data_IF_609993848711
#
_entry.id   IF_609993848711
#
_cell.length_a   1.000
_cell.length_b   1.000
_cell.length_c   1.000
_cell.angle_alpha   90.00
_cell.angle_beta   90.00
_cell.angle_gamma   90.00
#
_symmetry.space_group_name_H-M   'P 1'
#
loop_
_entity.id
_entity.type
_entity.pdbx_description
1 polymer ?
#
# COMPACT_ATOMS: atom_id res chain seq x y z
N UNK A 1 17.15 11.08 -30.25
CA UNK A 1 16.99 9.71 -29.55
C UNK A 1 16.71 10.23 -27.86
N UNK A 2 16.24 10.64 -26.93
CA UNK A 2 16.41 11.37 -25.86
C UNK A 2 16.91 9.97 -24.99
N UNK A 3 17.91 9.98 -24.12
CA UNK A 3 18.66 9.04 -23.49
C UNK A 3 18.46 9.23 -22.37
N UNK A 4 18.27 8.07 -21.57
CA UNK A 4 18.21 8.24 -19.84
C UNK A 4 18.95 8.84 -19.47
N UNK A 5 19.99 9.44 -20.07
CA UNK A 5 21.10 9.31 -19.70
C UNK A 5 20.87 11.17 -19.33
N UNK A 6 19.92 11.89 -20.27
CA UNK A 6 19.62 13.54 -20.37
C UNK A 6 18.93 13.58 -18.58
N UNK A 7 17.43 12.70 -18.19
CA UNK A 7 17.09 12.91 -17.10
C UNK A 7 18.11 12.11 -16.01
N UNK A 8 18.78 11.71 -16.09
CA UNK A 8 19.85 11.34 -15.24
C UNK A 8 20.62 12.59 -14.79
N UNK A 9 21.22 13.41 -15.86
CA UNK A 9 22.30 14.30 -15.78
C UNK A 9 21.38 15.48 -15.60
N UNK A 10 19.99 15.74 -15.97
CA UNK A 10 19.38 17.21 -15.36
C UNK A 10 19.21 16.79 -14.03
N UNK A 11 19.12 15.45 -13.34
CA UNK A 11 18.54 15.23 -12.03
C UNK A 11 20.27 15.66 -11.16
N UNK A 12 21.05 15.25 -11.40
CA UNK A 12 22.45 15.65 -10.75
C UNK A 12 22.71 16.75 -10.95
N UNK A 13 21.97 17.58 -12.00
CA UNK A 13 22.36 19.08 -11.55
C UNK A 13 21.45 19.70 -10.48
N UNK A 14 20.55 19.00 -10.33
CA UNK A 14 19.57 19.70 -9.25
C UNK A 14 19.47 18.97 -7.70
N UNK A 15 20.68 17.96 -7.79
CA UNK A 15 20.82 17.43 -6.47
C UNK A 15 21.33 18.67 -5.47
N UNK A 16 21.19 18.54 -4.37
CA UNK A 16 22.44 18.73 -2.85
C UNK A 16 23.08 17.88 -2.15
N UNK A 17 22.58 16.79 -2.06
CA UNK A 17 23.22 15.56 -1.44
C UNK A 17 22.54 14.55 -2.64
N UNK A 18 23.46 13.28 -2.39
CA UNK A 18 23.23 11.93 -2.81
C UNK A 18 22.02 11.39 -2.76
N UNK A 19 21.51 11.44 -1.70
CA UNK A 19 20.49 10.87 -0.70
C UNK A 19 18.92 11.27 -1.48
N UNK A 20 19.36 12.67 -2.36
CA UNK A 20 18.03 13.28 -2.61
C UNK A 20 17.71 12.29 -3.97
N UNK A 21 18.81 11.58 -4.86
CA UNK A 21 18.76 11.04 -5.91
C UNK A 21 17.51 9.88 -6.28
N UNK A 22 15.99 10.91 -6.85
CA UNK A 22 15.35 10.05 -7.17
C UNK A 22 15.91 8.34 -7.93
N UNK A 23 15.06 7.45 -8.14
CA UNK A 23 15.92 5.86 -8.81
C UNK A 23 15.22 6.16 -9.76
N UNK A 24 14.31 7.19 -10.51
CA UNK A 24 13.89 6.88 -11.78
C UNK A 24 12.94 5.59 -11.90
N UNK A 25 12.03 5.58 -11.05
CA UNK A 25 11.41 4.12 -11.40
C UNK A 25 10.20 4.44 -12.68
N UNK A 26 9.72 3.10 -12.73
CA UNK A 26 8.81 3.57 -13.75
C UNK A 26 7.31 3.50 -13.13
N UNK A 27 6.95 3.95 -12.11
CA UNK A 27 5.81 4.61 -11.44
C UNK A 27 6.00 6.21 -11.10
N UNK A 28 7.32 6.88 -11.24
CA UNK A 28 7.71 7.91 -11.30
C UNK A 28 7.63 9.10 -12.56
N UNK A 29 7.37 7.39 -13.91
CA UNK A 29 7.75 8.00 -15.08
C UNK A 29 6.49 8.34 -15.57
N UNK A 30 6.01 9.18 -16.41
CA UNK A 30 4.89 9.53 -17.12
C UNK A 30 4.66 8.41 -18.21
N UNK A 31 3.60 8.49 -18.70
CA UNK A 31 3.11 7.09 -19.91
C UNK A 31 3.77 7.38 -21.01
N UNK A 32 4.09 9.10 -21.44
CA UNK A 32 4.77 9.48 -22.39
C UNK A 32 6.21 8.93 -22.47
N UNK A 33 6.96 9.14 -21.30
CA UNK A 33 8.19 8.72 -20.87
C UNK A 33 8.30 7.53 -20.65
N UNK A 34 7.90 6.55 -20.53
CA UNK A 34 7.62 5.28 -20.40
C UNK A 34 7.25 4.64 -21.71
N UNK A 35 6.97 5.34 -22.81
CA UNK A 35 7.44 4.49 -24.48
C UNK A 35 8.30 5.65 -24.87
N UNK A 36 8.27 6.53 -24.35
CA UNK A 36 9.67 6.96 -25.46
C UNK A 36 11.26 6.54 -24.81
N UNK A 37 11.04 5.79 -23.60
CA UNK A 37 12.52 5.30 -23.24
C UNK A 37 11.99 3.72 -22.83
N UNK A 38 10.94 2.98 -24.00
CA UNK A 38 11.12 1.76 -24.04
C UNK A 38 11.36 0.89 -23.19
N UNK A 39 10.50 1.25 -22.19
CA UNK A 39 10.56 0.49 -20.91
C UNK A 39 10.13 -0.96 -20.81
N UNK A 40 10.80 -1.88 -20.77
CA UNK A 40 10.32 -3.41 -20.57
C UNK A 40 9.18 -3.46 -19.81
N UNK A 41 7.92 -4.23 -20.65
CA UNK A 41 6.94 -4.42 -19.65
C UNK A 41 7.24 -5.42 -18.77
N UNK A 42 8.28 -6.35 -18.91
CA UNK A 42 8.86 -7.24 -17.65
C UNK A 42 9.03 -6.44 -16.43
N UNK A 43 10.14 -5.02 -16.30
CA UNK A 43 10.25 -4.03 -15.68
C UNK A 43 8.74 -3.60 -14.75
N UNK A 44 7.96 -2.94 -15.23
CA UNK A 44 7.05 -2.44 -14.73
C UNK A 44 6.28 -3.81 -13.99
N UNK A 45 6.05 -5.05 -14.83
CA UNK A 45 5.37 -5.95 -14.10
C UNK A 45 6.04 -6.26 -12.56
N UNK A 46 7.23 -6.33 -12.56
CA UNK A 46 8.31 -6.41 -10.99
C UNK A 46 8.04 -5.45 -10.49
N UNK A 47 7.81 -4.08 -10.70
CA UNK A 47 7.50 -3.08 -9.95
C UNK A 47 5.98 -3.27 -9.28
N UNK A 48 5.15 -3.63 -10.10
CA UNK A 48 3.98 -3.79 -9.62
C UNK A 48 3.70 -4.88 -8.73
N UNK A 49 4.48 -6.06 -8.71
CA UNK A 49 4.54 -7.16 -7.67
C UNK A 49 4.97 -6.39 -6.26
N UNK A 50 6.21 -5.95 -6.22
CA UNK A 50 7.20 -5.15 -4.93
C UNK A 50 6.08 -4.60 -4.77
N UNK A 51 5.60 -3.92 -5.28
CA UNK A 51 4.56 -2.13 -4.72
C UNK A 51 2.84 -3.61 -4.45
N UNK A 52 2.67 -3.87 -4.76
CA UNK A 52 2.14 -5.02 -3.98
C UNK A 52 1.91 -5.93 -2.51
N UNK A 53 3.28 -6.67 -2.70
CA UNK A 53 3.99 -6.69 -1.29
C UNK A 53 3.91 -5.69 -0.77
N UNK A 54 4.27 -4.86 -0.88
CA UNK A 54 4.80 -3.52 0.05
C UNK A 54 3.30 -3.20 0.62
N UNK A 55 2.32 -2.77 -0.44
CA UNK A 55 1.03 -2.45 -0.08
C UNK A 55 0.62 -3.36 1.24
N UNK A 56 0.66 -4.64 1.03
CA UNK A 56 0.34 -5.58 2.22
C UNK A 56 1.28 -5.99 3.50
N UNK A 57 2.19 -5.76 3.33
CA UNK A 57 3.34 -5.74 4.45
C UNK A 57 3.00 -3.63 5.28
N UNK A 58 2.76 -3.05 5.16
CA UNK A 58 2.48 -1.91 5.48
C UNK A 58 0.88 -2.00 6.05
N UNK A 59 0.09 -2.77 5.29
CA UNK A 59 -1.12 -2.91 5.81
C UNK A 59 -0.91 -3.84 7.43
N UNK A 60 -0.20 -4.78 7.30
CA UNK A 60 0.30 -5.58 8.67
C UNK A 60 0.71 -5.04 9.71
N UNK A 61 1.43 -3.64 9.16
CA UNK A 61 2.59 -2.93 9.97
C UNK A 61 1.04 -1.84 10.68
N UNK A 62 0.52 -1.29 9.81
CA UNK A 62 -0.42 -0.70 10.37
C UNK A 62 -1.61 -1.29 11.60
N UNK A 63 -1.88 -2.64 11.14
CA UNK A 63 -2.63 -3.74 12.07
C UNK A 63 -1.88 -3.66 13.29
N UNK A 64 -0.55 -4.26 13.56
CA UNK A 64 0.25 -4.04 14.63
C UNK A 64 0.75 -3.06 15.71
N UNK A 65 0.56 -1.58 14.91
CA UNK A 65 0.52 -0.86 15.44
C UNK A 65 -0.41 -0.09 16.12
N UNK A 66 -2.01 -0.53 15.38
CA UNK A 66 -3.62 -0.11 16.20
C UNK A 66 -3.38 -0.82 17.74
N UNK A 67 -2.48 -2.51 16.89
CA UNK A 67 -3.02 -3.21 18.71
C UNK A 67 -1.96 -2.83 19.46
N UNK A 68 -0.71 -2.40 19.14
CA UNK A 68 -0.03 -1.80 20.10
C UNK A 68 -0.28 -0.18 20.97
N UNK A 69 -1.03 0.44 20.45
CA UNK A 69 -1.72 1.36 20.78
C UNK A 69 -3.16 1.22 21.71
N UNK A 70 -3.59 0.04 21.10
CA UNK A 70 -5.07 -0.43 22.01
C UNK A 70 -4.16 -1.00 23.51
N UNK A 71 -3.21 -1.64 23.61
CA UNK A 71 -2.04 -2.00 25.23
C UNK A 71 -1.86 -0.40 25.72
N UNK A 72 -1.28 0.47 24.93
CA UNK A 72 -0.73 1.66 25.84
C UNK A 72 -2.23 2.91 26.25
N UNK A 73 -3.43 2.19 25.68
CA UNK A 73 -4.58 2.90 26.14
C UNK A 73 -5.09 2.39 27.31
N UNK A 74 -4.38 1.02 27.25
CA UNK A 74 -4.76 0.28 28.98
C UNK A 74 -4.13 0.53 29.91
N UNK A 75 -2.62 0.46 29.41
CA UNK A 75 -1.59 1.15 30.50
C UNK A 75 -2.17 2.25 30.84
N UNK A 76 -2.47 2.76 30.01
CA UNK A 76 -2.71 4.50 30.42
C UNK A 76 -3.45 4.74 31.55
N UNK A 77 -4.37 3.52 31.79
CA UNK A 77 -5.44 3.93 32.55
C UNK A 77 -5.47 3.40 34.12
N UNK A 78 -3.98 2.33 34.14
CA UNK A 78 -3.81 2.21 35.41
C UNK A 78 -2.01 3.08 35.70
N UNK A 79 -1.97 4.32 35.05
CA UNK A 79 -0.86 5.63 35.23
C UNK A 79 -1.48 6.01 36.73
N UNK A 80 -0.73 6.52 37.75
CA UNK A 80 -1.40 7.41 38.62
C UNK A 80 -0.57 8.29 39.26
N UNK A 81 -0.58 9.53 38.43
CA UNK A 81 0.16 10.75 38.77
C UNK A 81 0.72 11.37 37.56
N UNK A 82 1.17 12.84 37.44
CA UNK A 82 1.26 13.70 36.56
C UNK A 82 2.46 13.31 35.66
N UNK A 83 3.87 13.15 35.88
CA UNK A 83 4.59 12.19 35.14
C UNK A 83 4.62 11.37 34.29
N UNK A 84 3.97 10.32 35.31
CA UNK A 84 3.43 8.85 34.46
C UNK A 84 1.99 9.10 33.54
N UNK A 85 1.32 10.33 34.17
CA UNK A 85 0.39 10.86 32.42
C UNK A 85 0.81 11.41 31.69
N UNK A 86 2.47 12.17 31.61
CA UNK A 86 2.81 13.04 30.65
C UNK A 86 3.50 12.09 29.47
N UNK A 87 3.80 11.21 30.38
CA UNK A 87 4.99 9.94 29.39
C UNK A 87 4.56 9.09 28.78
N UNK A 88 3.25 8.72 28.95
CA UNK A 88 2.42 7.77 28.81
C UNK A 88 1.64 8.50 27.76
N UNK A 89 0.84 9.58 27.78
CA UNK A 89 0.60 10.51 26.56
C UNK A 89 1.14 11.24 25.21
N UNK A 90 2.26 11.24 25.78
CA UNK A 90 3.47 10.96 25.07
C UNK A 90 3.88 10.28 23.63
N UNK A 91 4.06 8.88 24.92
CA UNK A 91 4.19 7.62 23.94
C UNK A 91 3.01 7.29 22.96
N UNK A 92 1.94 7.39 23.40
CA UNK A 92 0.65 7.42 22.71
C UNK A 92 0.43 8.09 21.54
N UNK A 93 1.24 9.89 21.42
CA UNK A 93 0.92 10.60 20.33
C UNK A 93 2.11 10.08 19.20
N UNK A 94 3.14 9.68 19.73
CA UNK A 94 4.31 8.88 19.17
C UNK A 94 3.89 7.84 18.19
N UNK A 95 3.28 7.09 18.74
CA UNK A 95 2.73 5.90 18.05
C UNK A 95 1.76 6.17 16.95
N UNK A 96 0.84 7.29 17.27
CA UNK A 96 -0.24 7.87 16.85
C UNK A 96 0.43 8.33 15.44
N UNK A 97 1.49 9.06 15.49
CA UNK A 97 1.98 9.68 14.29
C UNK A 97 2.54 8.66 13.41
N UNK A 98 3.55 7.47 14.52
CA UNK A 98 3.68 6.39 13.73
C UNK A 98 2.61 5.92 12.13
N UNK A 99 1.75 5.42 13.22
CA UNK A 99 0.20 5.17 12.48
C UNK A 99 0.19 5.58 11.50
N UNK A 100 0.15 7.36 11.47
CA UNK A 100 -0.86 8.33 10.74
C UNK A 100 0.83 8.60 9.49
N UNK A 101 1.94 8.42 9.39
CA UNK A 101 2.87 8.30 8.57
C UNK A 101 2.58 6.74 7.56
N UNK A 102 2.17 5.40 8.23
CA UNK A 102 2.48 4.69 7.60
C UNK A 102 0.72 4.38 6.72
N UNK A 103 -0.44 5.02 7.02
CA UNK A 103 -1.27 5.57 6.32
C UNK A 103 -0.77 6.51 5.37
N UNK A 104 0.19 7.18 5.22
CA UNK A 104 0.38 7.77 3.85
C UNK A 104 1.43 7.46 2.84
N UNK A 105 2.07 6.36 3.22
CA UNK A 105 2.75 5.59 3.25
C UNK A 105 1.82 4.31 1.81
N UNK A 106 0.81 3.73 2.42
CA UNK A 106 0.23 2.91 2.10
C UNK A 106 -0.56 3.67 0.58
N UNK A 107 -1.06 4.77 0.99
CA UNK A 107 -1.71 5.72 -0.23
C UNK A 107 -0.53 5.98 -1.05
N UNK A 108 0.32 6.06 -0.38
CA UNK A 108 1.45 6.95 -1.66
C UNK A 108 1.89 5.42 -2.81
N UNK A 109 2.16 4.64 -2.39
CA UNK A 109 1.98 2.69 -2.63
C UNK A 109 0.88 2.54 -3.51
N UNK A 110 -0.29 2.91 -3.28
CA UNK A 110 -1.54 2.73 -3.97
C UNK A 110 -1.46 3.55 -5.57
N UNK A 111 -1.29 5.03 -4.78
CA UNK A 111 -1.15 5.56 -6.16
C UNK A 111 -0.01 5.49 -7.16
N UNK A 112 0.82 4.80 -6.96
CA UNK A 112 1.82 4.24 -7.53
C UNK A 112 1.60 3.17 -8.82
N UNK A 113 0.82 2.61 -7.64
CA UNK A 113 0.01 1.05 -8.55
C UNK A 113 -0.95 1.88 -9.42
N UNK A 114 -1.76 2.54 -9.15
CA UNK A 114 -2.60 3.50 -10.14
C UNK A 114 -2.06 4.24 -11.11
N UNK A 115 -0.68 4.91 -11.06
CA UNK A 115 0.14 4.80 -12.29
C UNK A 115 0.55 4.27 -13.52
N UNK A 116 1.19 2.93 -12.87
CA UNK A 116 1.07 1.81 -13.35
C UNK A 116 0.21 1.14 -14.41
N UNK A 117 -1.07 1.46 -13.82
CA UNK A 117 -2.40 1.02 -14.22
C UNK A 117 -2.49 -0.35 -13.87
N UNK A 118 -1.94 -1.10 -12.48
CA UNK A 118 -1.83 -2.03 -12.09
C UNK A 118 -3.29 -2.37 -11.45
N UNK A 119 -3.77 -1.25 -10.92
CA UNK A 119 -5.08 -0.94 -10.14
C UNK A 119 -5.94 -0.22 -11.04
N UNK A 120 -6.93 -0.24 -10.93
CA UNK A 120 -8.03 0.84 -10.66
C UNK A 120 -8.29 1.77 -9.53
N UNK A 121 -9.12 3.05 -9.95
CA UNK A 121 -9.43 3.90 -8.18
C UNK A 121 -10.21 2.73 -7.67
N UNK A 122 -11.17 2.31 -8.41
CA UNK A 122 -12.40 1.73 -7.66
C UNK A 122 -12.05 -0.20 -7.22
N UNK A 123 -10.94 -0.42 -7.14
CA UNK A 123 -10.47 -1.18 -6.58
C UNK A 123 -10.97 -1.98 -5.24
N UNK A 124 -11.38 -3.25 -5.18
CA UNK A 124 -12.15 -3.84 -3.88
C UNK A 124 -11.06 -3.85 -2.44
N UNK A 125 -9.73 -4.71 -3.34
CA UNK A 125 -8.79 -5.41 -2.69
C UNK A 125 -7.95 -4.11 -1.85
N UNK A 126 -6.90 -3.06 -2.79
CA UNK A 126 -6.46 -2.08 -2.51
C UNK A 126 -7.44 -0.48 -2.20
N UNK A 127 -8.06 -0.40 -1.16
CA UNK A 127 -9.04 0.69 -1.19
C UNK A 127 -8.29 1.68 -0.60
N UNK A 128 -8.42 2.97 -0.47
CA UNK A 128 -7.68 3.88 0.10
C UNK A 128 -8.13 4.10 1.57
N UNK A 129 -7.12 4.48 2.34
CA UNK A 129 -7.24 3.78 3.59
C UNK A 129 -7.52 5.32 4.75
N UNK A 130 -8.50 5.65 5.22
CA UNK A 130 -8.71 6.56 6.31
C UNK A 130 -8.07 6.11 8.14
N UNK A 131 -8.21 7.65 8.36
CA UNK A 131 -7.74 6.97 10.21
C UNK A 131 -8.85 6.18 10.62
N UNK A 132 -10.29 6.74 10.45
CA UNK A 132 -11.14 5.89 10.50
C UNK A 132 -11.52 4.65 10.44
N UNK A 133 -10.85 3.83 9.44
CA UNK A 133 -10.34 2.56 9.41
C UNK A 133 -9.70 1.59 9.78
N UNK A 134 -8.81 2.36 10.75
CA UNK A 134 -8.30 1.60 12.01
C UNK A 134 -8.65 1.28 13.03
N UNK A 135 -9.79 1.89 13.19
CA UNK A 135 -10.73 1.34 14.26
C UNK A 135 -11.04 0.17 14.58
N UNK A 136 -10.36 -0.25 15.55
CA UNK A 136 -11.09 -1.71 16.34
C UNK A 136 -11.59 -1.78 18.02
N UNK A 137 -12.65 -2.48 17.72
CA UNK A 137 -12.86 -2.99 19.43
C UNK A 137 -11.99 -3.45 20.26
N UNK A 138 -11.92 -3.05 21.44
CA UNK A 138 -11.09 -4.27 22.10
C UNK A 138 -11.75 -5.27 22.32
N UNK A 139 -10.97 -6.22 22.43
CA UNK A 139 -11.30 -7.75 22.82
C UNK A 139 -11.10 -7.85 24.03
N UNK A 140 -10.35 -7.27 24.82
CA UNK A 140 -10.16 -7.49 26.33
C UNK A 140 -11.67 -7.22 27.26
N UNK A 141 -12.27 -6.26 26.70
CA UNK A 141 -13.25 -5.57 27.34
C UNK A 141 -15.01 -6.10 26.78
N UNK A 142 -15.60 -6.24 28.14
CA UNK A 142 -16.85 -6.63 27.82
C UNK A 142 -17.77 -6.21 27.00
N UNK A 143 -17.97 -6.64 26.05
CA UNK A 143 -19.25 -5.81 24.88
C UNK A 143 -20.08 -5.03 25.79
N UNK A 144 -20.04 -3.44 25.40
CA UNK A 144 -21.66 -2.77 26.02
C UNK A 144 -22.73 -3.15 24.84
N UNK A 145 -23.76 -2.96 25.80
CA UNK A 145 -24.94 -2.85 24.69
C UNK A 145 -24.88 -2.15 24.17
N UNK A 146 -25.36 -2.65 22.24
CA UNK A 146 -24.74 -1.89 21.43
C UNK A 146 -24.20 -1.79 20.35
N UNK A 147 -22.77 -2.34 21.22
CA UNK A 147 -21.52 -3.02 20.39
C UNK A 147 -21.57 -3.77 19.30
N UNK A 148 -22.76 -4.39 19.20
CA UNK A 148 -23.07 -4.85 17.45
C UNK A 148 -23.37 -3.83 16.27
N UNK A 149 -23.84 -2.86 16.66
CA UNK A 149 -24.15 -1.83 15.26
C UNK A 149 -22.79 -1.31 15.29
N UNK A 150 -21.52 -1.35 15.79
CA UNK A 150 -20.27 -0.15 15.11
C UNK A 150 -19.48 -1.50 14.63
N UNK A 151 -19.34 -1.68 13.41
CA UNK A 151 -18.65 -2.68 12.57
C UNK A 151 -16.61 -2.10 13.15
N UNK A 152 -16.33 -2.74 12.98
CA UNK A 152 -14.35 -2.67 13.27
C UNK A 152 -14.21 -2.18 11.67
N UNK A 153 -12.92 -0.94 11.65
CA UNK A 153 -12.55 -0.52 10.48
C UNK A 153 -12.41 -1.36 9.40
N UNK A 154 -12.17 -1.45 8.33
CA UNK A 154 -11.76 -1.92 6.96
C UNK A 154 -11.06 -2.58 6.80
N UNK A 155 -9.67 -2.47 7.67
CA UNK A 155 -8.43 -3.00 7.84
C UNK A 155 -8.74 -4.17 8.62
N UNK A 156 -10.07 -4.35 9.01
CA UNK A 156 -10.12 -5.84 10.10
C UNK A 156 -10.82 -6.60 9.71
N UNK A 157 -12.18 -6.03 8.65
CA UNK A 157 -12.43 -6.90 7.83
C UNK A 157 -12.70 -7.37 6.75
N UNK A 158 -12.27 -8.56 6.76
CA UNK A 158 -12.26 -9.32 5.73
C UNK A 158 -13.37 -8.90 4.42
N UNK A 159 -12.92 -8.13 3.75
CA UNK A 159 -13.27 -7.42 2.25
C UNK A 159 -12.09 -7.95 1.46
N UNK A 160 -10.99 -8.08 1.99
CA UNK A 160 -9.90 -8.40 0.86
C UNK A 160 -8.72 -9.04 1.90
N UNK A 161 -8.72 -10.21 1.95
CA UNK A 161 -7.50 -11.17 2.79
C UNK A 161 -6.96 -11.29 4.14
N UNK A 162 -6.72 -12.88 4.58
CA UNK A 162 -6.59 -13.26 6.15
C UNK A 162 -8.08 -13.31 6.81
N UNK A 163 -8.90 -14.11 6.53
CA UNK A 163 -9.38 -14.94 7.71
C UNK A 163 -8.30 -16.68 7.06
N UNK A 164 -7.99 -17.26 8.10
CA UNK A 164 -7.60 -18.82 8.24
C UNK A 164 -6.86 -19.55 6.66
N UNK A 165 -7.36 -19.05 5.67
CA UNK A 165 -6.95 -19.58 4.40
C UNK A 165 -5.56 -19.59 4.41
N UNK A 166 -4.30 -19.95 4.66
CA UNK A 166 -3.29 -20.53 3.87
C UNK A 166 -3.31 -19.95 2.18
N UNK A 167 -2.73 -19.52 1.65
CA UNK A 167 -3.07 -19.29 -0.03
C UNK A 167 -2.25 -20.91 -0.68
N UNK A 168 -3.32 -21.43 -0.87
CA UNK A 168 -3.20 -23.15 -1.31
C UNK A 168 -2.21 -22.50 -2.33
N UNK A 169 -1.07 -23.01 -2.30
CA UNK A 169 0.15 -23.18 -3.30
C UNK A 169 -0.44 -23.60 -4.93
N UNK A 170 -1.41 -22.40 -5.41
CA UNK A 170 -1.56 -22.94 -6.81
C UNK A 170 -1.83 -21.81 -7.84
N UNK A 171 -0.76 -22.45 -8.39
CA UNK A 171 -0.89 -21.44 -9.75
C UNK A 171 -2.27 -21.29 -10.64
N UNK A 172 -2.60 -19.67 -10.31
CA UNK A 172 -3.23 -19.26 -11.35
C UNK A 172 -2.82 -18.40 -12.17
N UNK A 173 -2.30 -18.89 -13.25
CA UNK A 173 -3.02 -19.48 -14.75
C UNK A 173 -3.50 -17.99 -15.66
N UNK A 174 -2.04 -17.38 -15.81
CA UNK A 174 -2.45 -16.46 -17.45
C UNK A 174 -3.48 -16.48 -17.96
N UNK A 175 -4.15 -14.88 -18.37
CA UNK A 175 -5.04 -14.70 -19.33
C UNK A 175 -4.25 -14.71 -20.74
N UNK A 176 -4.65 -15.96 -21.44
CA UNK A 176 -3.77 -15.62 -22.64
C UNK A 176 -3.98 -14.57 -23.42
N UNK A 177 -2.97 -13.88 -24.02
CA UNK A 177 -3.01 -12.91 -25.01
C UNK A 177 -2.92 -12.96 -26.39
N UNK A 178 -3.61 -14.29 -26.76
CA UNK A 178 -2.94 -15.45 -28.18
C UNK A 178 -4.65 -15.15 -28.67
N UNK A 179 -5.16 -14.84 -28.57
CA UNK A 179 -6.61 -14.69 -29.32
C UNK A 179 -6.56 -13.57 -30.55
N UNK A 180 -5.75 -12.54 -30.11
CA UNK A 180 -5.62 -11.32 -31.16
C UNK A 180 -4.88 -11.45 -32.12
N UNK A 181 -3.90 -12.70 -32.11
CA UNK A 181 -3.12 -12.81 -33.61
C UNK A 181 -3.69 -14.05 -34.68
N UNK A 182 -4.72 -14.64 -34.29
CA UNK A 182 -5.21 -15.39 -35.52
C UNK A 182 -6.85 -14.63 -36.64
N UNK A 183 -6.98 -13.60 -35.93
CA UNK A 183 -7.75 -13.21 -36.73
C UNK A 183 -7.07 -12.11 -37.82
N UNK A 184 -5.47 -12.34 -38.04
CA UNK A 184 -4.81 -11.70 -38.93
C UNK A 184 -4.46 -12.52 -39.84
N UNK A 185 -4.56 -14.05 -39.77
CA UNK A 185 -4.09 -14.91 -40.83
C UNK A 185 -5.17 -15.62 -41.71
N UNK A 186 -6.19 -14.91 -41.77
CA UNK A 186 -7.39 -15.40 -42.05
C UNK A 186 -7.22 -14.60 -43.35
N UNK A 187 -7.25 -13.35 -44.01
CA UNK A 187 -7.45 -12.50 -45.03
C UNK A 187 -6.31 -12.32 -45.98
N UNK A 188 -5.19 -13.44 -45.83
CA UNK A 188 -4.00 -13.16 -47.32
C UNK A 188 -4.25 -15.04 -48.15
N UNK A 189 -5.43 -15.89 -47.81
CA UNK A 189 -5.53 -16.35 -48.91
C UNK A 189 -7.13 -17.09 -49.27
N UNK A 190 -7.46 -16.33 -50.16
CA UNK A 190 -8.18 -15.66 -51.44
C UNK A 190 -7.67 -15.26 -52.71
#
# INVERSE_FOLDING_TARGET
MPEVADLVATQVQNRATPEDERLLLPSDLSAEEQQTFSISAALTNCECKLLEGHAFDVLRDIQTIVKTLTNLYKEKKHNYGQLQQTRSSARIQEVIALRDANIREYNATRESLIRLGSITADDLLLRPLKKADTYRKQTTIKRAVGDTYRHDGLIWTNRGTMAGTQPASTSVITKPIIESLQAATFIYQQ
#
